data_IF_958720054743
#
_entry.id   IF_958720054743
#
_cell.length_a   1.000
_cell.length_b   1.000
_cell.length_c   1.000
_cell.angle_alpha   90.00
_cell.angle_beta   90.00
_cell.angle_gamma   90.00
#
_symmetry.space_group_name_H-M   'P 1'
#
loop_
_entity.id
_entity.type
_entity.pdbx_description
1 polymer ?
#
# COMPACT_ATOMS: atom_id res chain seq x y z
N UNK A 1 -10.34 9.59 9.43
CA UNK A 1 -10.78 10.84 9.07
C UNK A 1 -9.76 11.84 9.08
N UNK A 2 -9.97 12.18 10.93
CA UNK A 2 -9.43 13.70 11.40
C UNK A 2 -7.88 13.32 11.11
N UNK A 3 -7.02 12.80 11.10
CA UNK A 3 -5.56 12.82 10.28
C UNK A 3 -5.75 13.23 9.25
N UNK A 4 -6.63 12.28 8.69
CA UNK A 4 -6.15 13.08 7.19
C UNK A 4 -6.52 14.76 6.98
N UNK A 5 -7.63 14.99 8.11
CA UNK A 5 -7.75 16.94 8.20
C UNK A 5 -6.79 17.48 8.53
N UNK A 6 -6.00 16.47 9.75
CA UNK A 6 -4.85 17.79 9.59
C UNK A 6 -3.67 17.42 9.75
N UNK A 7 -3.84 17.28 8.04
CA UNK A 7 -2.55 17.15 7.34
C UNK A 7 -2.56 18.40 6.56
N UNK A 8 -1.18 18.94 6.29
CA UNK A 8 -0.75 20.46 5.43
C UNK A 8 -0.52 19.51 4.29
N UNK A 9 -0.37 18.76 3.70
CA UNK A 9 -0.28 17.91 2.17
C UNK A 9 -0.59 16.84 2.39
N UNK A 10 -1.20 15.89 1.40
CA UNK A 10 -1.48 14.85 1.01
C UNK A 10 -0.73 14.05 -0.43
N UNK A 11 0.10 13.11 -0.22
CA UNK A 11 0.90 12.45 -1.27
C UNK A 11 0.17 11.60 -1.34
N UNK A 12 -0.02 12.02 -2.71
CA UNK A 12 -0.71 10.78 -3.34
C UNK A 12 0.06 9.62 -4.63
N UNK A 13 0.36 8.34 -4.54
CA UNK A 13 1.14 7.05 -5.04
C UNK A 13 0.55 7.17 -6.57
N UNK A 14 0.70 8.34 -7.29
CA UNK A 14 0.18 7.84 -8.66
C UNK A 14 0.28 8.98 -9.37
N UNK A 15 0.42 9.40 -10.81
CA UNK A 15 0.49 9.97 -11.50
C UNK A 15 0.09 11.38 -11.34
N UNK A 16 -1.38 11.21 -11.17
CA UNK A 16 -2.65 12.32 -11.36
C UNK A 16 -3.40 11.76 -9.79
N UNK A 17 -4.78 12.71 -9.45
CA UNK A 17 -5.53 12.25 -7.98
C UNK A 17 -6.86 11.34 -9.21
N UNK A 18 -7.13 11.68 -10.24
CA UNK A 18 -7.81 11.05 -10.83
C UNK A 18 -7.92 9.18 -11.72
N UNK A 19 -6.27 8.95 -11.00
CA UNK A 19 -5.89 7.65 -11.23
C UNK A 19 -5.12 7.02 -9.55
N UNK A 20 -5.43 8.04 -8.73
CA UNK A 20 -5.48 7.53 -7.86
C UNK A 20 -6.49 6.69 -6.95
N UNK A 21 -6.78 5.50 -6.93
CA UNK A 21 -7.84 4.66 -6.22
C UNK A 21 -7.89 5.09 -4.40
N UNK A 22 -6.91 5.35 -4.30
CA UNK A 22 -6.72 6.04 -2.37
C UNK A 22 -7.65 7.07 -2.32
N UNK A 23 -7.37 8.11 -3.55
CA UNK A 23 -7.83 8.93 -3.33
C UNK A 23 -9.27 9.36 -3.38
N UNK A 24 -9.65 7.95 -4.75
CA UNK A 24 -11.43 7.90 -4.79
C UNK A 24 -12.18 8.03 -3.87
N UNK A 25 -11.23 6.82 -3.70
CA UNK A 25 -12.14 6.01 -2.22
C UNK A 25 -12.06 7.03 -0.86
N UNK A 26 -10.94 7.87 -0.28
CA UNK A 26 -10.93 9.20 0.30
C UNK A 26 -12.57 9.97 0.14
N UNK A 27 -12.27 10.02 -0.86
CA UNK A 27 -13.66 11.43 -1.33
C UNK A 27 -14.61 11.14 -1.66
N UNK A 28 -15.04 9.57 -1.07
CA UNK A 28 -16.78 9.51 -0.92
C UNK A 28 -16.57 9.51 0.27
N UNK A 29 -15.61 9.69 1.65
CA UNK A 29 -16.30 9.69 2.78
C UNK A 29 -15.74 11.01 3.70
N UNK A 30 -14.73 11.81 2.53
CA UNK A 30 -14.13 12.81 3.19
C UNK A 30 -14.06 13.98 2.03
N UNK A 31 -14.93 14.37 1.21
CA UNK A 31 -15.24 15.03 0.00
C UNK A 31 -13.89 16.26 0.11
N UNK A 32 -14.00 17.33 1.77
CA UNK A 32 -13.02 18.34 1.19
C UNK A 32 -11.67 18.28 1.11
N UNK A 33 -10.82 16.70 1.01
CA UNK A 33 -10.10 16.28 0.09
C UNK A 33 -9.46 17.46 -0.76
N UNK A 34 -10.47 17.03 -1.72
CA UNK A 34 -10.62 18.07 -3.14
C UNK A 34 -9.83 19.52 -2.60
N UNK A 35 -10.12 20.07 -1.10
CA UNK A 35 -9.40 21.56 -1.44
C UNK A 35 -8.00 21.51 -0.68
N UNK A 36 -7.40 19.87 -0.23
CA UNK A 36 -6.17 19.71 0.27
C UNK A 36 -5.05 20.20 -0.54
N UNK A 37 -3.66 20.81 -0.08
CA UNK A 37 -2.60 20.66 -0.82
C UNK A 37 -2.59 19.11 -1.82
N UNK A 38 -2.07 18.76 -2.68
CA UNK A 38 -2.07 17.20 -3.47
C UNK A 38 -0.35 16.96 -3.81
N UNK A 39 0.62 16.37 -3.52
CA UNK A 39 1.12 15.92 -3.74
C UNK A 39 0.91 14.48 -4.60
N UNK A 40 1.33 14.55 -5.76
CA UNK A 40 1.54 13.31 -6.58
C UNK A 40 2.59 12.90 -6.97
N UNK A 41 2.62 11.81 -6.92
CA UNK A 41 3.80 11.05 -7.05
C UNK A 41 4.44 9.57 -7.27
N UNK A 42 3.87 9.16 -8.80
CA UNK A 42 4.12 7.31 -8.94
C UNK A 42 5.25 6.64 -8.62
N UNK A 43 4.93 6.04 -7.75
CA UNK A 43 6.14 4.59 -7.29
C UNK A 43 6.58 4.08 -8.40
N UNK A 44 7.48 4.01 -8.89
CA UNK A 44 7.71 3.30 -9.91
C UNK A 44 7.92 1.86 -10.11
N UNK A 45 7.84 0.53 -10.45
CA UNK A 45 7.30 -0.63 -10.47
C UNK A 45 8.88 -1.08 -11.25
N UNK A 46 10.30 -0.68 -10.93
CA UNK A 46 11.33 -1.46 -11.52
C UNK A 46 11.67 -2.70 -10.89
N UNK A 47 12.26 -3.46 -11.43
CA UNK A 47 13.11 -5.00 -11.12
C UNK A 47 14.84 -4.30 -10.81
N UNK A 48 14.88 -3.40 -11.51
CA UNK A 48 16.58 -2.60 -10.93
C UNK A 48 16.48 -2.32 -9.59
N UNK A 49 16.93 -3.10 -8.54
CA UNK A 49 17.01 -2.60 -6.95
C UNK A 49 18.11 -1.46 -7.38
N UNK A 50 18.76 -0.51 -7.83
CA UNK A 50 19.75 0.42 -7.78
C UNK A 50 18.65 1.45 -8.47
N UNK A 51 17.79 1.50 -9.55
CA UNK A 51 16.98 2.26 -10.12
C UNK A 51 15.99 2.63 -8.73
N UNK A 52 15.34 1.50 -8.66
CA UNK A 52 13.89 1.67 -7.74
C UNK A 52 14.70 2.59 -6.55
N UNK A 53 15.84 1.95 -5.93
CA UNK A 53 16.35 2.76 -4.65
C UNK A 53 16.65 4.28 -4.84
N UNK A 54 17.26 4.80 -5.98
CA UNK A 54 17.24 6.07 -6.35
C UNK A 54 15.91 6.49 -6.77
N UNK A 55 15.29 6.58 -7.35
CA UNK A 55 13.36 6.85 -7.53
C UNK A 55 13.09 6.76 -5.98
N UNK A 56 13.00 6.48 -5.17
CA UNK A 56 12.62 5.89 -3.68
C UNK A 56 13.10 6.95 -3.30
N UNK A 57 14.76 7.70 -3.14
CA UNK A 57 15.21 8.48 -2.79
C UNK A 57 14.50 9.81 -3.14
N UNK A 58 14.81 10.31 -4.58
CA UNK A 58 13.98 11.79 -4.90
C UNK A 58 12.60 11.46 -4.34
N UNK A 59 11.93 10.65 -4.40
CA UNK A 59 10.17 10.48 -3.75
C UNK A 59 10.38 11.66 -2.04
N UNK A 60 11.59 10.41 -1.60
CA UNK A 60 11.38 10.64 -0.56
C UNK A 60 12.45 12.46 -0.10
N UNK A 61 13.07 13.23 -0.58
CA UNK A 61 13.60 13.89 -0.95
C UNK A 61 12.35 15.03 -1.11
N UNK A 62 12.09 14.88 -1.66
CA UNK A 62 10.18 15.58 -2.42
C UNK A 62 9.37 15.73 -1.42
N UNK A 63 9.47 15.02 -0.52
CA UNK A 63 8.66 14.75 0.98
C UNK A 63 9.21 15.69 1.78
N UNK A 64 10.71 15.65 2.18
CA UNK A 64 11.13 15.98 3.05
C UNK A 64 11.02 17.47 3.15
N UNK A 65 11.62 18.24 2.54
CA UNK A 65 11.17 19.32 1.60
C UNK A 65 10.07 20.23 2.11
N UNK A 66 9.01 19.00 2.77
CA UNK A 66 7.63 19.61 3.54
C UNK A 66 7.89 19.75 4.90
N UNK A 67 8.31 18.59 4.98
CA UNK A 67 8.70 17.97 6.48
C UNK A 67 9.59 19.07 6.85
N UNK A 68 10.61 19.64 6.51
CA UNK A 68 11.40 20.69 6.82
C UNK A 68 11.01 22.45 7.33
N UNK A 69 9.75 22.29 6.34
CA UNK A 69 8.94 23.14 6.47
C UNK A 69 7.98 23.17 7.78
N UNK A 70 7.90 22.08 8.42
CA UNK A 70 6.89 22.37 9.73
C UNK A 70 5.50 21.41 9.34
N UNK A 71 5.72 21.04 7.81
CA UNK A 71 4.25 20.56 7.20
C UNK A 71 3.54 19.31 8.09
N UNK A 72 2.91 18.92 8.09
CA UNK A 72 2.40 17.36 8.63
C UNK A 72 1.67 17.00 6.94
N UNK A 73 2.41 15.85 6.94
CA UNK A 73 2.54 15.02 5.35
C UNK A 73 1.85 13.64 5.70
N UNK A 74 0.76 13.98 5.17
CA UNK A 74 -0.16 12.54 5.27
C UNK A 74 0.29 12.24 3.46
N UNK A 75 0.22 10.59 3.58
CA UNK A 75 0.46 9.82 2.33
C UNK A 75 -0.73 8.32 2.56
N UNK A 76 -1.54 8.50 1.36
CA UNK A 76 -2.35 7.59 1.01
C UNK A 76 -1.79 6.17 0.67
N UNK A 77 -3.04 5.16 0.78
CA UNK A 77 -2.47 4.24 0.62
C UNK A 77 -3.46 3.37 0.49
N UNK A 78 -3.80 2.15 -0.32
CA UNK A 78 -5.01 1.19 -0.55
C UNK A 78 -4.42 0.18 0.67
N UNK A 79 -5.73 -0.49 1.06
CA UNK A 79 -5.49 -1.70 1.93
C UNK A 79 -4.99 -1.08 3.66
N UNK A 80 -3.97 -2.21 4.23
CA UNK A 80 -2.98 -1.54 5.14
C UNK A 80 -1.67 -1.01 5.11
N UNK A 81 -1.23 -0.30 5.71
CA UNK A 81 0.23 0.27 5.12
C UNK A 81 1.20 -0.26 5.85
N UNK A 82 0.88 -1.10 6.68
CA UNK A 82 1.82 -2.38 7.31
C UNK A 82 2.40 -3.47 6.22
N UNK A 83 1.31 -3.74 5.11
CA UNK A 83 1.35 -4.96 4.10
C UNK A 83 1.27 -4.80 2.97
N UNK A 84 2.97 -4.98 2.41
CA UNK A 84 3.57 -4.84 1.27
C UNK A 84 3.03 -3.59 0.72
N UNK A 85 2.87 -2.34 1.57
CA UNK A 85 2.69 -1.23 0.73
C UNK A 85 3.91 -0.24 0.72
N UNK A 86 3.93 0.59 -0.66
CA UNK A 86 5.25 1.18 -0.58
C UNK A 86 5.54 2.45 0.35
N UNK A 87 4.59 2.63 1.20
CA UNK A 87 4.89 3.72 2.21
C UNK A 87 5.45 3.28 2.72
N UNK A 88 5.83 1.88 3.29
CA UNK A 88 6.97 1.62 4.28
C UNK A 88 8.13 2.20 3.59
N UNK A 89 8.92 2.49 2.63
CA UNK A 89 10.06 3.11 2.04
C UNK A 89 10.20 4.23 2.45
N UNK A 90 9.13 5.10 2.23
CA UNK A 90 8.91 6.27 3.06
C UNK A 90 8.98 6.87 4.03
N UNK A 91 8.36 5.62 5.31
CA UNK A 91 8.04 5.50 6.52
C UNK A 91 9.73 5.63 7.34
N UNK A 92 10.47 4.47 6.63
CA UNK A 92 11.73 3.66 7.00
C UNK A 92 12.63 4.98 6.94
N UNK A 93 12.52 5.59 5.83
CA UNK A 93 13.87 6.72 5.83
C UNK A 93 13.51 8.10 6.53
N UNK A 94 12.00 8.52 6.71
CA UNK A 94 11.72 9.49 7.54
C UNK A 94 12.23 9.22 9.38
N UNK A 95 11.86 7.85 9.90
CA UNK A 95 12.54 7.44 10.59
C UNK A 95 13.94 7.58 10.77
N UNK A 96 14.69 6.98 9.89
CA UNK A 96 16.48 7.21 9.70
C UNK A 96 16.92 8.60 9.88
N UNK A 97 15.74 9.46 9.37
CA UNK A 97 16.13 10.83 9.33
C UNK A 97 15.71 11.51 10.45
N UNK A 98 15.33 10.59 11.36
CA UNK A 98 14.92 12.17 12.71
C UNK A 98 13.00 12.17 12.70
N UNK A 99 12.33 11.69 11.79
CA UNK A 99 10.89 12.56 12.24
C UNK A 99 10.27 11.40 12.52
N UNK A 100 9.29 12.02 13.14
CA UNK A 100 8.61 11.52 13.52
C UNK A 100 7.03 10.79 12.85
N UNK A 101 7.52 9.37 12.07
CA UNK A 101 6.20 9.07 11.63
C UNK A 101 5.57 8.03 11.74
N UNK A 102 4.05 8.10 11.54
CA UNK A 102 3.03 6.51 12.06
C UNK A 102 2.36 6.38 11.33
N UNK A 103 2.23 4.77 11.47
CA UNK A 103 1.31 3.88 10.53
C UNK A 103 -0.02 4.42 10.86
N UNK A 104 -0.79 4.42 10.34
CA UNK A 104 -2.63 4.37 10.42
C UNK A 104 -2.58 3.12 10.01
N UNK A 105 -2.96 2.17 10.53
CA UNK A 105 -4.10 1.35 10.00
C UNK A 105 -4.99 1.05 8.81
N UNK A 106 -5.07 0.04 8.30
CA UNK A 106 -6.18 0.03 7.26
C UNK A 106 -6.67 -1.36 7.36
N UNK A 107 -7.59 -1.56 6.49
CA UNK A 107 -8.24 -2.91 6.45
C UNK A 107 -7.40 -3.60 5.49
N UNK A 108 -7.11 -4.56 5.47
CA UNK A 108 -6.31 -5.84 4.43
C UNK A 108 -7.21 -6.10 3.20
N UNK A 109 -7.21 -5.99 2.07
CA UNK A 109 -7.57 -6.52 1.12
C UNK A 109 -8.07 -7.72 1.06
N UNK A 110 -7.72 -9.12 1.65
CA UNK A 110 -8.33 -10.05 1.70
C UNK A 110 -8.94 -10.44 3.38
N UNK A 111 -9.33 -9.41 4.03
CA UNK A 111 -9.81 -9.16 4.83
C UNK A 111 -11.07 -8.63 4.69
N UNK A 112 -11.05 -7.79 3.84
CA UNK A 112 -12.31 -7.32 3.21
C UNK A 112 -13.16 -8.00 2.46
N UNK A 113 -12.03 -8.94 1.73
CA UNK A 113 -12.89 -9.85 0.45
C UNK A 113 -13.57 -11.37 1.05
N UNK A 114 -12.72 -11.55 2.39
CA UNK A 114 -13.39 -13.30 3.56
C UNK A 114 -14.82 -11.90 3.70
N UNK A 115 -14.59 -10.99 5.09
CA UNK A 115 -15.71 -10.39 5.31
C UNK A 115 -17.00 -10.00 4.19
N UNK A 116 -16.74 -9.80 3.24
CA UNK A 116 -17.64 -9.69 2.39
C UNK A 116 -18.36 -11.03 1.70
N UNK A 117 -17.75 -11.75 1.56
CA UNK A 117 -18.14 -13.07 1.58
C UNK A 117 -18.75 -14.05 2.83
N UNK A 118 -18.57 -13.59 3.79
CA UNK A 118 -18.95 -14.21 5.01
C UNK A 118 -18.50 -15.54 5.48
N UNK A 119 -17.29 -15.02 4.75
CA UNK A 119 -16.15 -16.28 5.53
C UNK A 119 -15.01 -16.69 6.23
N UNK A 120 -14.41 -17.40 6.98
CA UNK A 120 -13.27 -17.21 7.60
C UNK A 120 -12.06 -17.32 6.99
N UNK A 121 -10.94 -16.54 7.15
CA UNK A 121 -9.47 -16.55 6.48
C UNK A 121 -8.81 -18.05 7.08
N UNK A 122 -9.18 -18.25 8.71
CA UNK A 122 -8.32 -19.40 9.46
C UNK A 122 -9.26 -19.80 10.81
N UNK A 123 -9.73 -21.09 10.68
CA UNK A 123 -10.51 -21.24 12.19
C UNK A 123 -9.25 -22.34 13.22
N UNK A 124 -9.57 -22.14 14.48
CA UNK A 124 -9.08 -23.18 15.37
C UNK A 124 -7.53 -23.06 15.49
N UNK A 125 -6.63 -24.16 15.01
CA UNK A 125 -5.23 -24.27 14.45
C UNK A 125 -4.86 -23.92 12.90
N UNK A 126 -5.48 -23.81 12.16
CA UNK A 126 -5.24 -23.27 10.67
C UNK A 126 -4.67 -21.82 10.69
N UNK A 127 -3.56 -22.19 10.29
CA UNK A 127 -2.74 -21.17 9.62
C UNK A 127 -3.27 -20.50 8.21
N UNK A 128 -2.60 -19.15 8.72
CA UNK A 128 -2.51 -18.09 7.31
C UNK A 128 -1.31 -17.92 6.73
N UNK A 129 -1.13 -18.15 5.60
CA UNK A 129 0.24 -17.48 4.72
C UNK A 129 -0.31 -16.47 4.19
N UNK A 130 0.57 -15.37 4.05
CA UNK A 130 0.19 -14.18 3.29
C UNK A 130 1.69 -14.17 2.18
N UNK A 131 1.30 -14.54 1.08
CA UNK A 131 2.37 -14.77 0.03
C UNK A 131 2.45 -13.36 -1.05
N UNK A 132 3.46 -13.07 -0.85
CA UNK A 132 3.59 -11.93 -2.32
C UNK A 132 4.12 -12.57 -3.37
N UNK A 133 2.91 -12.99 -4.52
CA UNK A 133 2.59 -13.44 -5.52
C UNK A 133 3.38 -12.96 -7.09
N UNK A 134 4.06 -11.83 -6.96
CA UNK A 134 5.11 -11.30 -7.38
C UNK A 134 5.89 -11.59 -7.90
N UNK A 135 6.23 -12.92 -7.54
CA UNK A 135 7.52 -13.88 -7.49
C UNK A 135 7.03 -15.16 -7.65
N UNK A 136 8.22 -16.13 -7.53
CA UNK A 136 7.88 -17.60 -7.85
C UNK A 136 7.24 -17.78 -6.06
N UNK A 137 6.78 -18.94 -6.49
CA UNK A 137 5.93 -18.78 -5.45
C UNK A 137 4.96 -20.62 -5.49
N UNK A 138 5.66 -21.44 -6.36
CA UNK A 138 5.58 -22.55 -6.70
C UNK A 138 5.84 -23.61 -5.06
N UNK A 139 6.58 -23.39 -4.97
CA UNK A 139 6.92 -23.98 -3.47
C UNK A 139 6.03 -23.82 -2.34
N UNK A 140 5.01 -22.69 -2.48
CA UNK A 140 3.81 -22.28 -1.40
C UNK A 140 2.35 -23.09 -1.65
N UNK A 141 2.82 -23.61 -3.07
CA UNK A 141 1.39 -24.35 -3.47
C UNK A 141 1.21 -25.45 -2.36
N UNK A 142 2.36 -26.11 -1.68
CA UNK A 142 2.24 -27.43 -0.63
C UNK A 142 1.75 -27.05 0.75
N UNK A 143 1.82 -25.24 1.11
CA UNK A 143 1.81 -25.14 2.37
C UNK A 143 0.07 -25.80 2.99
N UNK A 144 -0.08 -26.10 4.28
CA UNK A 144 -1.65 -26.68 4.80
C UNK A 144 -1.91 -24.82 5.15
N UNK A 145 -3.33 -25.03 5.34
CA UNK A 145 -3.98 -23.64 5.59
C UNK A 145 -4.36 -23.29 4.68
N UNK A 146 -4.39 -21.56 5.00
CA UNK A 146 -4.66 -21.07 3.61
C UNK A 146 -3.72 -19.93 3.14
N UNK A 147 -3.66 -19.72 2.39
CA UNK A 147 -3.26 -19.48 1.51
C UNK A 147 -3.55 -17.94 0.53
N UNK A 148 -2.88 -16.82 1.29
CA UNK A 148 -3.46 -15.57 0.42
C UNK A 148 -2.60 -15.02 -0.56
N UNK A 149 -2.75 -14.82 -1.90
CA UNK A 149 -1.46 -14.76 -2.92
C UNK A 149 -1.78 -13.50 -3.36
N UNK A 150 -1.00 -12.19 -2.71
CA UNK A 150 -1.22 -10.60 -2.76
C UNK A 150 -0.19 -10.73 -4.27
N UNK A 151 -0.68 -9.35 -5.25
CA UNK A 151 -0.08 -8.86 -5.84
C UNK A 151 -0.35 -10.08 -7.46
N UNK A 152 -0.83 -11.23 -7.10
CA UNK A 152 -1.16 -11.67 -7.90
C UNK A 152 -1.50 -11.74 -9.44
N UNK A 153 -1.34 -10.84 -10.05
CA UNK A 153 -1.94 -10.26 -11.70
C UNK A 153 -1.23 -11.30 -12.57
N UNK A 154 -0.28 -11.90 -12.45
CA UNK A 154 0.38 -12.92 -13.23
C UNK A 154 -0.38 -14.33 -13.05
N UNK A 155 -0.49 -14.85 -11.69
CA UNK A 155 -1.08 -16.24 -11.62
C UNK A 155 -2.33 -16.28 -11.61
N UNK A 156 -3.10 -15.55 -11.13
CA UNK A 156 -4.61 -16.04 -11.54
C UNK A 156 -4.89 -15.74 -13.08
N UNK A 157 -4.27 -15.55 -14.07
CA UNK A 157 -4.39 -15.92 -15.30
C UNK A 157 -3.57 -17.63 -15.74
N UNK A 158 -2.62 -17.92 -14.68
CA UNK A 158 -2.10 -19.65 -14.93
C UNK A 158 -3.16 -20.69 -14.03
N UNK A 159 -3.51 -20.00 -12.75
CA UNK A 159 -4.40 -20.84 -12.65
C UNK A 159 -5.68 -21.55 -12.73
N UNK A 160 -6.21 -20.45 -13.74
CA UNK A 160 -7.07 -21.05 -14.66
C UNK A 160 -7.43 -21.55 -15.60
N UNK A 161 -5.71 -21.75 -16.33
CA UNK A 161 -6.47 -22.56 -17.16
C UNK A 161 -5.24 -24.13 -17.05
N UNK A 162 -5.30 -24.15 -15.65
CA UNK A 162 -4.74 -25.73 -15.35
C UNK A 162 -6.03 -26.76 -14.79
N UNK A 163 -7.08 -26.20 -14.59
CA UNK A 163 -8.43 -26.74 -14.69
C UNK A 163 -9.75 -26.63 -15.30
N UNK A 164 -9.39 -27.69 -16.35
CA UNK A 164 -9.66 -28.15 -17.44
C UNK A 164 -9.55 -30.03 -17.49
#
# INVERSE_FOLDING_TARGET
LEIIRSCDLIVLPAVSKEECYAYRIVGQVCPEISDMPLLCTPFPMIKDEKKLELAHTRIYETIEDYLRRGQIVGMLTIGDPGIYSTYLYMHKRAKENGWQAEIINGVPSFCAVAAKLGISLGEKKEEIHIIPAAYEVEDTFSYSGTCVYMKSGKIGRASCRERV
#
